data_IF_138881127266
#
_entry.id   IF_138881127266
#
_cell.length_a   1.000
_cell.length_b   1.000
_cell.length_c   1.000
_cell.angle_alpha   90.00
_cell.angle_beta   90.00
_cell.angle_gamma   90.00
#
_symmetry.space_group_name_H-M   'P 1'
#
loop_
_entity.id
_entity.type
_entity.pdbx_description
1 polymer ?
#
# COMPACT_ATOMS: atom_id res chain seq x y z
N UNK A 1 10.34 -21.60 16.79
CA UNK A 1 8.31 -22.00 16.64
C UNK A 1 8.61 -22.04 14.92
N UNK A 2 6.94 -23.32 14.47
CA UNK A 2 7.79 -23.54 13.11
C UNK A 2 6.93 -22.36 12.76
N UNK A 3 7.00 -22.53 10.85
CA UNK A 3 6.67 -21.00 10.49
C UNK A 3 4.87 -21.41 9.82
N UNK A 4 4.44 -20.56 10.37
CA UNK A 4 3.09 -20.84 10.26
C UNK A 4 2.24 -20.39 9.05
N UNK A 5 2.25 -20.77 7.80
CA UNK A 5 1.34 -20.39 6.47
C UNK A 5 -0.07 -20.34 6.47
N UNK A 6 -1.06 -19.70 6.37
CA UNK A 6 -2.08 -18.91 6.33
C UNK A 6 -2.14 -19.10 5.04
N UNK A 7 -3.82 -20.17 4.50
CA UNK A 7 -3.96 -20.53 3.21
C UNK A 7 -5.08 -19.13 3.00
N UNK A 8 -5.01 -18.49 1.73
CA UNK A 8 -6.04 -17.69 1.48
C UNK A 8 -6.85 -18.42 0.93
N UNK A 9 -8.03 -17.95 1.21
CA UNK A 9 -9.11 -18.78 0.43
C UNK A 9 -9.51 -17.83 -0.58
N UNK A 10 -9.69 -16.41 -0.89
CA UNK A 10 -10.13 -15.08 -1.41
C UNK A 10 -8.85 -14.32 -1.11
N UNK A 11 -8.45 -14.55 -2.53
CA UNK A 11 -7.03 -13.35 -2.82
C UNK A 11 -7.61 -11.49 -3.02
N UNK A 12 -8.98 -11.77 -3.46
CA UNK A 12 -9.60 -10.28 -3.39
C UNK A 12 -9.78 -9.52 -2.43
N UNK A 13 -10.31 -10.69 -1.79
CA UNK A 13 -10.59 -9.55 -0.45
C UNK A 13 -9.66 -9.50 0.51
N UNK A 14 -8.83 -10.55 0.96
CA UNK A 14 -7.34 -10.35 1.20
C UNK A 14 -6.89 -8.78 0.90
N UNK A 15 -6.67 -8.55 -0.35
CA UNK A 15 -5.97 -8.17 -0.84
C UNK A 15 -6.55 -6.23 -0.42
N UNK A 16 -8.60 -6.36 -0.42
CA UNK A 16 -8.67 -5.38 -0.31
C UNK A 16 -8.87 -4.96 1.12
N UNK A 17 -8.78 -6.02 2.16
CA UNK A 17 -8.58 -5.80 3.40
C UNK A 17 -7.07 -5.06 4.01
N UNK A 18 -5.97 -5.74 3.21
CA UNK A 18 -4.60 -5.47 3.53
C UNK A 18 -4.59 -3.79 2.88
N UNK A 19 -5.25 -3.61 1.85
CA UNK A 19 -5.37 -2.21 1.57
C UNK A 19 -5.71 -0.95 2.13
N UNK A 20 -7.22 -1.68 2.38
CA UNK A 20 -7.81 -0.51 3.60
C UNK A 20 -6.88 -0.68 4.95
N UNK A 21 -5.82 -1.30 5.23
CA UNK A 21 -5.29 -1.41 6.13
C UNK A 21 -4.00 -0.57 5.66
N UNK A 22 -3.52 -0.46 5.26
CA UNK A 22 -2.49 0.06 4.79
C UNK A 22 -3.09 2.09 4.70
N UNK A 23 -3.84 1.96 3.75
CA UNK A 23 -4.60 3.46 3.68
C UNK A 23 -4.74 4.14 4.82
N UNK A 24 -6.09 3.32 5.98
CA UNK A 24 -6.39 3.78 7.21
C UNK A 24 -5.31 3.92 8.25
N UNK A 25 -4.11 3.15 8.07
CA UNK A 25 -3.25 2.96 9.03
C UNK A 25 -1.77 4.30 8.64
N UNK A 26 -2.16 4.64 7.58
CA UNK A 26 -1.03 5.93 6.98
C UNK A 26 -0.86 6.64 8.11
N UNK A 27 -2.04 7.27 8.36
CA UNK A 27 -2.49 8.48 9.21
C UNK A 27 -2.58 8.04 10.66
N UNK A 28 -2.55 7.01 11.23
CA UNK A 28 -3.41 6.85 12.57
C UNK A 28 -2.30 6.05 13.10
N UNK A 29 -1.80 6.11 14.37
CA UNK A 29 -0.67 5.07 14.93
C UNK A 29 -1.94 4.02 15.38
N UNK A 30 -1.32 2.55 14.97
CA UNK A 30 -2.02 1.68 15.02
C UNK A 30 -1.61 1.55 16.19
N UNK A 31 -2.78 1.70 17.47
CA UNK A 31 -2.22 0.66 18.57
C UNK A 31 -2.73 -0.70 18.87
N UNK A 32 -2.15 -0.94 19.67
CA UNK A 32 -2.16 -2.68 20.26
C UNK A 32 -3.59 -3.20 20.53
N UNK A 33 -4.64 -2.69 20.11
CA UNK A 33 -6.11 -2.22 20.53
C UNK A 33 -6.71 -3.47 19.21
N UNK A 34 -6.85 -4.90 19.10
CA UNK A 34 -7.53 -5.48 18.56
C UNK A 34 -9.09 -4.93 17.65
N UNK A 35 -9.67 -4.32 18.49
CA UNK A 35 -11.07 -3.41 18.26
C UNK A 35 -10.57 -2.69 16.85
N UNK A 36 -9.27 -2.25 17.05
CA UNK A 36 -8.53 -0.95 16.59
C UNK A 36 -8.52 -1.20 15.28
N UNK A 37 -7.97 -2.83 15.06
CA UNK A 37 -7.06 -3.43 14.13
C UNK A 37 -8.44 -3.90 13.35
N UNK A 38 -9.32 -4.22 13.74
CA UNK A 38 -10.45 -5.00 13.10
C UNK A 38 -11.38 -3.97 12.30
N UNK A 39 -11.31 -2.48 12.82
CA UNK A 39 -11.96 -1.16 12.18
C UNK A 39 -11.28 -1.28 11.09
N UNK A 40 -9.89 -0.91 11.35
CA UNK A 40 -9.05 -0.15 10.23
C UNK A 40 -9.02 -1.45 8.75
N UNK A 41 -9.30 -2.50 8.69
CA UNK A 41 -9.89 -3.78 8.01
C UNK A 41 -11.38 -3.53 7.36
N UNK A 42 -12.17 -2.98 8.27
CA UNK A 42 -13.63 -2.97 7.70
C UNK A 42 -14.16 -1.47 7.75
N UNK A 43 -13.92 -0.87 8.14
CA UNK A 43 -14.71 0.34 8.30
C UNK A 43 -13.62 1.45 7.08
N UNK A 44 -14.30 2.43 5.88
CA UNK A 44 -13.60 2.58 5.42
C UNK A 44 -15.15 4.16 4.59
N UNK A 45 -14.75 4.85 4.76
CA UNK A 45 -15.97 5.91 4.20
C UNK A 45 -16.09 5.93 2.84
N UNK A 46 -17.12 6.49 2.32
CA UNK A 46 -17.30 6.31 0.49
C UNK A 46 -15.91 7.24 -0.23
N UNK A 47 -16.14 8.32 0.62
CA UNK A 47 -15.30 9.32 -0.16
C UNK A 47 -13.71 8.94 0.06
N UNK A 48 -13.08 7.83 1.27
CA UNK A 48 -12.08 7.91 1.56
C UNK A 48 -12.14 6.38 0.66
N UNK A 49 -13.06 5.71 0.33
CA UNK A 49 -12.75 4.13 -0.77
C UNK A 49 -12.43 4.79 -2.11
N UNK A 50 -13.14 5.98 -2.66
CA UNK A 50 -12.51 6.25 -4.14
C UNK A 50 -11.12 7.12 -4.28
N UNK A 51 -11.05 7.46 -2.73
CA UNK A 51 -9.51 8.03 -2.90
C UNK A 51 -8.74 7.04 -2.99
N UNK A 52 -8.83 6.09 -1.96
CA UNK A 52 -8.08 5.14 -1.78
C UNK A 52 -8.03 4.12 -3.28
N UNK A 53 -9.02 3.61 -4.27
CA UNK A 53 -8.87 3.56 -5.48
C UNK A 53 -8.39 4.57 -6.10
N UNK A 54 -8.10 5.66 -6.36
CA UNK A 54 -7.48 6.23 -7.06
C UNK A 54 -6.13 5.85 -6.72
N UNK A 55 -5.18 6.20 -5.57
CA UNK A 55 -4.24 5.85 -5.09
C UNK A 55 -3.25 4.67 -4.73
N UNK A 56 -4.36 3.72 -4.51
CA UNK A 56 -3.91 2.53 -4.73
C UNK A 56 -4.66 1.65 -4.84
N UNK A 57 -4.66 1.05 -6.45
CA UNK A 57 -5.95 0.50 -6.74
C UNK A 57 -6.09 -1.58 -6.48
N UNK A 58 -7.25 -1.68 -6.75
CA UNK A 58 -7.49 -2.98 -6.62
C UNK A 58 -6.13 -3.56 -7.76
N UNK A 59 -6.73 -3.62 -8.70
CA UNK A 59 -5.59 -4.23 -9.60
C UNK A 59 -4.06 -4.30 -9.22
N UNK A 60 -3.42 -2.99 -9.03
CA UNK A 60 -1.94 -2.47 -8.36
C UNK A 60 -1.78 -3.56 -7.42
N UNK A 61 -2.94 -3.57 -6.48
CA UNK A 61 -2.46 -4.12 -5.16
C UNK A 61 -2.24 -5.93 -5.65
N UNK A 62 -3.00 -6.43 -6.10
CA UNK A 62 -3.97 -7.64 -6.25
C UNK A 62 -2.32 -8.22 -7.17
N UNK A 63 -1.48 -7.24 -7.98
CA UNK A 63 -0.18 -7.76 -8.67
C UNK A 63 0.67 -7.80 -7.42
N UNK A 64 0.74 -6.90 -6.36
CA UNK A 64 2.46 -6.76 -5.51
C UNK A 64 1.53 -8.21 -4.53
N UNK A 65 0.23 -8.62 -4.13
CA UNK A 65 0.26 -9.63 -3.77
C UNK A 65 0.53 -10.79 -4.24
N UNK A 66 0.60 -11.43 -5.46
CA UNK A 66 0.57 -12.25 -6.03
C UNK A 66 1.69 -12.42 -6.31
N UNK A 67 2.87 -11.42 -6.29
CA UNK A 67 4.10 -11.52 -6.62
C UNK A 67 5.07 -12.11 -5.39
N UNK A 68 4.18 -11.35 -4.16
CA UNK A 68 4.70 -12.14 -3.06
C UNK A 68 4.60 -13.51 -2.17
N UNK A 69 2.78 -13.50 -2.59
CA UNK A 69 2.36 -14.63 -1.90
C UNK A 69 2.61 -15.64 -2.50
N UNK A 70 2.99 -17.10 -1.90
CA UNK A 70 3.39 -18.35 -2.10
C UNK A 70 2.31 -19.52 -2.90
N UNK A 71 2.60 -18.80 -4.21
CA UNK A 71 1.53 -20.36 -5.10
C UNK A 71 1.70 -21.35 -4.86
N UNK A 72 1.39 -22.40 -4.49
CA UNK A 72 0.94 -24.36 -4.54
C UNK A 72 -0.16 -24.28 -5.27
N UNK A 73 0.65 -25.00 -6.49
CA UNK A 73 -0.70 -25.91 -7.08
C UNK A 73 -0.52 -27.42 -6.47
N UNK A 74 -2.33 -28.18 -7.15
CA UNK A 74 -2.40 -29.21 -6.71
C UNK A 74 -2.06 -29.81 -8.13
N UNK A 75 -1.41 -31.29 -7.82
CA UNK A 75 -0.70 -31.91 -8.74
C UNK A 75 -1.65 -32.12 -9.99
N UNK A 76 -2.93 -32.71 -9.61
CA UNK A 76 -3.97 -33.22 -10.48
C UNK A 76 -5.11 -32.15 -10.91
N UNK A 77 -5.68 -31.67 -10.26
CA UNK A 77 -6.48 -30.95 -10.60
C UNK A 77 -6.03 -29.43 -11.11
N UNK A 78 -4.74 -28.80 -10.90
CA UNK A 78 -4.26 -27.55 -11.31
C UNK A 78 -4.45 -26.56 -10.64
N UNK A 79 -5.56 -26.72 -9.74
CA UNK A 79 -5.93 -25.55 -8.78
C UNK A 79 -4.91 -25.23 -8.64
N UNK A 80 -4.76 -23.53 -8.12
CA UNK A 80 -4.05 -22.90 -7.17
C UNK A 80 -4.59 -22.69 -6.09
N UNK A 81 -3.66 -22.43 -4.72
CA UNK A 81 -3.42 -21.74 -3.43
C UNK A 81 -2.65 -20.76 -2.98
N UNK A 82 -2.59 -19.84 -2.56
CA UNK A 82 -1.95 -18.80 -2.05
C UNK A 82 -1.28 -18.86 -0.39
N UNK A 83 -0.64 -19.06 -0.02
CA UNK A 83 -0.18 -19.10 1.16
C UNK A 83 0.67 -17.84 1.66
N UNK A 84 0.16 -17.83 2.85
CA UNK A 84 0.91 -16.30 3.28
C UNK A 84 1.16 -16.57 5.01
N UNK A 85 2.91 -16.35 5.04
CA UNK A 85 3.20 -15.86 6.23
C UNK A 85 3.24 -14.88 6.54
N UNK A 86 4.21 -14.83 8.28
CA UNK A 86 3.91 -13.13 8.50
C UNK A 86 4.82 -12.04 8.24
N UNK A 87 6.02 -12.52 7.55
CA UNK A 87 6.97 -12.33 6.98
C UNK A 87 6.76 -11.68 5.35
N UNK A 88 5.71 -12.91 4.56
CA UNK A 88 5.05 -12.16 2.95
C UNK A 88 3.91 -11.05 3.72
N UNK A 89 3.26 -11.32 4.70
CA UNK A 89 2.64 -10.24 4.80
C UNK A 89 3.38 -8.87 5.27
N UNK A 90 3.92 -8.78 5.98
CA UNK A 90 4.45 -7.48 6.46
C UNK A 90 5.03 -6.91 5.01
N UNK A 91 5.88 -7.82 4.21
CA UNK A 91 6.38 -7.30 2.84
C UNK A 91 5.26 -6.83 2.16
N UNK A 92 4.15 -7.35 1.74
CA UNK A 92 2.92 -6.82 1.11
C UNK A 92 2.28 -5.59 1.51
N UNK A 93 2.56 -5.32 2.98
CA UNK A 93 2.07 -3.96 3.41
C UNK A 93 2.88 -3.10 3.12
N UNK A 94 4.25 -3.26 3.41
CA UNK A 94 5.94 -2.22 3.27
C UNK A 94 5.08 -1.76 1.63
N UNK A 95 5.06 -2.62 0.62
CA UNK A 95 5.24 -2.53 -0.78
C UNK A 95 4.21 -1.81 -1.19
N UNK A 96 2.82 -2.26 -0.59
CA UNK A 96 1.60 -0.95 -0.56
C UNK A 96 2.09 -0.05 0.05
N UNK A 97 2.59 0.32 0.84
CA UNK A 97 2.39 1.55 1.75
C UNK A 97 3.61 2.45 1.06
N UNK A 98 4.98 2.00 0.42
CA UNK A 98 5.95 2.23 -1.03
C UNK A 98 4.73 2.85 -1.90
N UNK A 99 3.75 2.09 -2.57
CA UNK A 99 3.51 2.41 -3.45
C UNK A 99 2.08 3.67 -3.25
N UNK A 100 1.59 3.57 -2.28
CA UNK A 100 0.70 4.92 -2.09
C UNK A 100 1.32 6.20 -1.82
N UNK A 101 2.46 6.00 -0.90
CA UNK A 101 3.36 7.10 -1.01
C UNK A 101 3.94 7.45 -2.41
N UNK A 102 4.33 6.79 -2.88
CA UNK A 102 4.86 6.78 -4.55
C UNK A 102 4.02 7.72 -5.08
N UNK A 103 2.38 7.26 -5.41
CA UNK A 103 1.07 7.73 -5.62
C UNK A 103 0.97 9.06 -5.39
N UNK A 104 0.82 9.33 -4.58
CA UNK A 104 0.62 10.30 -3.70
C UNK A 104 1.37 11.57 -3.98
N UNK A 105 3.11 11.25 -3.79
CA UNK A 105 4.10 12.02 -4.59
C UNK A 105 3.69 12.51 -6.19
N UNK A 106 3.68 11.88 -6.91
CA UNK A 106 4.02 11.63 -8.30
C UNK A 106 2.14 12.32 -8.30
N UNK A 107 1.04 12.40 -7.73
CA UNK A 107 -0.15 13.46 -7.63
C UNK A 107 0.61 14.50 -7.45
N UNK A 108 1.00 14.60 -6.17
CA UNK A 108 1.31 15.93 -5.46
C UNK A 108 2.24 17.12 -7.03
N UNK A 109 3.47 16.03 -7.34
CA UNK A 109 4.49 16.65 -8.47
C UNK A 109 3.39 17.01 -9.66
N UNK A 110 2.36 16.37 -9.87
CA UNK A 110 1.87 16.29 -11.43
C UNK A 110 1.08 18.04 -10.99
N UNK A 111 -0.11 17.59 -9.93
CA UNK A 111 -0.53 19.39 -9.98
C UNK A 111 0.46 20.42 -9.24
N UNK A 112 1.79 20.42 -9.54
CA UNK A 112 2.99 21.64 -9.17
C UNK A 112 2.79 22.04 -7.71
N UNK A 113 2.32 21.13 -6.75
CA UNK A 113 2.28 21.35 -5.97
C UNK A 113 3.48 21.28 -4.79
N UNK A 114 4.75 20.42 -5.36
CA UNK A 114 5.72 19.80 -4.81
C UNK A 114 6.30 19.35 -6.25
N UNK A 115 7.60 20.01 -5.93
CA UNK A 115 8.69 20.17 -7.33
C UNK A 115 10.15 18.46 -6.82
N UNK A 116 10.51 17.65 -7.76
CA UNK A 116 11.13 16.55 -7.49
C UNK A 116 12.85 16.56 -8.30
N UNK A 117 13.84 15.96 -7.86
CA UNK A 117 14.79 16.26 -8.57
C UNK A 117 15.68 14.86 -7.98
N UNK A 118 16.07 13.87 -8.89
CA UNK A 118 16.96 12.81 -8.96
C UNK A 118 17.94 13.22 -8.10
N UNK A 119 18.64 12.76 -6.74
CA UNK A 119 20.29 13.10 -6.03
C UNK A 119 20.84 11.86 -6.26
N UNK A 120 21.47 11.54 -7.09
CA UNK A 120 22.87 10.90 -7.30
C UNK A 120 23.78 10.41 -5.78
N UNK A 121 23.63 11.50 -5.19
CA UNK A 121 24.31 11.29 -3.42
C UNK A 121 24.12 10.20 -2.63
N UNK A 122 22.98 10.34 -3.35
CA UNK A 122 21.28 9.24 -1.85
C UNK A 122 20.77 8.08 -3.05
N UNK A 123 21.33 8.33 -4.09
CA UNK A 123 20.42 7.52 -5.28
C UNK A 123 19.07 7.79 -4.88
N UNK A 124 18.15 8.73 -4.86
CA UNK A 124 17.00 8.48 -4.72
C UNK A 124 16.68 10.34 -5.80
N UNK A 125 14.95 10.47 -5.55
CA UNK A 125 14.34 11.29 -5.64
C UNK A 125 14.25 12.21 -4.17
N UNK A 126 14.22 13.13 -4.26
CA UNK A 126 13.70 14.33 -3.73
C UNK A 126 13.07 15.28 -3.69
N UNK A 127 12.02 15.25 -2.63
CA UNK A 127 10.87 16.32 -3.21
C UNK A 127 10.98 17.32 -1.53
N UNK A 128 10.62 19.13 -2.76
CA UNK A 128 10.10 20.04 -1.80
C UNK A 128 9.32 20.65 -2.05
N UNK A 129 8.80 21.74 -1.53
CA UNK A 129 7.48 22.45 -1.72
C UNK A 129 8.09 23.29 -2.70
N UNK A 130 7.08 23.88 -4.09
CA UNK A 130 7.30 25.17 -4.61
C UNK A 130 7.36 26.12 -3.86
N UNK A 131 8.68 26.91 -3.51
CA UNK A 131 8.73 28.39 -3.26
C UNK A 131 7.74 29.10 -4.08
N UNK A 132 6.67 29.99 -3.68
CA UNK A 132 5.91 30.53 -4.19
C UNK A 132 7.10 32.04 -4.29
N UNK A 133 7.58 32.17 -4.98
CA UNK A 133 8.38 33.69 -4.83
C UNK A 133 7.37 34.71 -5.39
N UNK A 134 7.16 35.34 -4.21
CA UNK A 134 6.58 36.97 -4.87
C UNK A 134 7.47 37.59 -4.58
N UNK A 135 7.80 37.92 -5.93
CA UNK A 135 9.00 38.88 -5.45
C UNK A 135 8.85 39.67 -4.98
N UNK A 136 9.42 40.30 -4.17
CA UNK A 136 9.56 41.43 -3.35
C UNK A 136 9.57 42.54 -4.36
N UNK A 137 8.48 43.38 -5.14
CA UNK A 137 8.91 44.40 -5.97
C UNK A 137 9.18 45.29 -5.25
N UNK A 138 10.88 45.83 -5.58
CA UNK A 138 11.21 47.41 -5.74
C UNK A 138 11.12 47.81 -4.05
#
# INVERSE_FOLDING_TARGET
MGKQNYIIDDLEEFTRSARKLVFNGFDKSIGDDPDEFTKLITEISQDDLEEMDQILTQQESLVIVKSLAKEQKHKITNESRYLIDEKIFSQIIEEMNGRLVSNMLSSLASKGMIESAYDEQINDFVFWIKDDETPETD
#
